data_IF_674258498956
#
_entry.id   IF_674258498956
#
_cell.length_a   1.000
_cell.length_b   1.000
_cell.length_c   1.000
_cell.angle_alpha   90.00
_cell.angle_beta   90.00
_cell.angle_gamma   90.00
#
_symmetry.space_group_name_H-M   'P 1'
#
loop_
_entity.id
_entity.type
_entity.pdbx_description
1 polymer ?
#
# COMPACT_ATOMS: atom_id res chain seq x y z
N UNK A 1 8.12 14.40 11.70
CA UNK A 1 9.16 13.91 10.98
C UNK A 1 8.73 14.11 9.30
N UNK A 2 9.82 14.11 8.41
CA UNK A 2 9.91 14.75 7.22
C UNK A 2 10.34 13.53 6.41
N UNK A 3 9.66 13.32 5.40
CA UNK A 3 10.45 12.03 3.98
C UNK A 3 10.29 12.76 2.76
N UNK A 4 11.01 12.58 2.10
CA UNK A 4 11.46 13.14 0.67
C UNK A 4 11.41 11.86 -0.45
N UNK A 5 10.97 12.45 -1.35
CA UNK A 5 10.79 11.59 -2.86
C UNK A 5 10.67 12.70 -3.80
N UNK A 6 11.16 12.58 -4.94
CA UNK A 6 11.44 13.28 -6.24
C UNK A 6 11.14 12.28 -7.73
N UNK A 7 10.77 13.47 -8.31
CA UNK A 7 11.01 12.48 -9.74
C UNK A 7 10.89 13.17 -10.49
N UNK A 8 11.65 12.93 -12.03
CA UNK A 8 11.83 13.83 -13.13
C UNK A 8 10.92 12.92 -14.46
N UNK A 9 10.53 13.82 -15.15
CA UNK A 9 9.93 13.77 -16.35
C UNK A 9 9.93 14.19 -17.59
N UNK A 10 10.43 13.69 -18.30
CA UNK A 10 11.14 14.31 -19.79
C UNK A 10 10.01 13.93 -20.74
N UNK A 11 9.54 14.49 -21.80
CA UNK A 11 8.46 14.40 -22.75
C UNK A 11 7.12 14.58 -22.86
N UNK A 12 6.45 13.94 -23.46
CA UNK A 12 4.93 14.11 -23.40
C UNK A 12 4.56 12.71 -22.71
N UNK A 13 3.38 12.61 -23.02
CA UNK A 13 3.10 11.42 -21.18
C UNK A 13 3.48 10.19 -22.25
N UNK A 14 2.87 9.73 -23.69
CA UNK A 14 2.64 8.51 -24.02
C UNK A 14 4.11 8.08 -24.56
N UNK A 15 5.07 9.15 -24.86
CA UNK A 15 6.42 8.48 -26.01
C UNK A 15 7.36 8.94 -24.75
N UNK A 16 6.85 9.93 -23.43
CA UNK A 16 8.07 10.32 -22.39
C UNK A 16 8.74 9.27 -21.57
N UNK A 17 9.73 9.61 -20.57
CA UNK A 17 10.65 8.58 -19.78
C UNK A 17 10.66 9.20 -17.91
N UNK A 18 10.48 8.56 -17.37
CA UNK A 18 10.76 9.29 -15.94
C UNK A 18 11.81 8.72 -15.36
N UNK A 19 12.20 9.12 -14.40
CA UNK A 19 12.53 8.25 -12.94
C UNK A 19 12.31 8.91 -11.68
N UNK A 20 12.25 7.81 -10.28
CA UNK A 20 11.70 7.84 -9.56
C UNK A 20 12.70 8.27 -8.14
N UNK A 21 12.82 8.86 -7.77
CA UNK A 21 14.15 8.64 -6.40
C UNK A 21 13.77 8.60 -5.19
N UNK A 22 14.09 8.27 -3.82
CA UNK A 22 13.98 7.99 -2.31
C UNK A 22 14.98 8.90 -1.75
N UNK A 23 15.00 9.53 -1.02
CA UNK A 23 16.01 10.15 0.32
C UNK A 23 16.56 8.68 0.76
N UNK A 24 15.87 7.83 1.06
CA UNK A 24 16.84 6.52 1.49
C UNK A 24 17.76 5.67 0.35
N UNK A 25 17.66 5.99 -0.89
CA UNK A 25 18.42 5.34 -2.01
C UNK A 25 17.82 4.34 -2.22
N UNK A 26 16.49 4.03 -1.58
CA UNK A 26 16.02 2.82 -2.26
C UNK A 26 15.01 2.77 -3.44
N UNK A 27 15.11 3.84 -4.25
CA UNK A 27 14.77 4.10 -5.83
C UNK A 27 15.89 5.23 -5.46
N UNK A 28 16.58 4.54 -6.87
CA UNK A 28 17.58 6.21 -7.39
C UNK A 28 17.06 5.58 -8.97
N UNK A 29 17.03 7.11 -9.44
CA UNK A 29 16.57 7.05 -10.61
C UNK A 29 16.35 5.66 -11.42
N UNK A 30 14.76 5.11 -10.65
CA UNK A 30 14.09 3.95 -10.72
C UNK A 30 12.96 4.50 -12.11
N UNK A 31 13.25 3.65 -13.03
CA UNK A 31 13.08 4.10 -14.54
C UNK A 31 11.15 4.27 -14.49
N UNK A 32 10.62 4.97 -14.85
CA UNK A 32 9.00 4.28 -14.79
C UNK A 32 8.35 5.17 -16.37
N UNK A 33 7.33 5.05 -17.22
CA UNK A 33 7.23 5.44 -18.45
C UNK A 33 5.20 5.10 -18.29
N UNK A 34 4.96 5.55 -19.34
CA UNK A 34 3.32 5.75 -19.63
C UNK A 34 2.96 3.72 -20.18
N UNK A 35 3.80 3.16 -20.43
CA UNK A 35 4.08 2.07 -20.63
C UNK A 35 3.96 0.70 -19.09
N UNK A 36 4.87 1.36 -18.62
CA UNK A 36 4.64 0.70 -17.09
C UNK A 36 3.76 1.03 -16.39
N UNK A 37 2.65 2.06 -16.46
CA UNK A 37 2.06 1.86 -15.61
C UNK A 37 0.34 1.39 -16.30
N UNK A 38 0.19 1.65 -17.77
CA UNK A 38 -0.81 1.45 -18.20
C UNK A 38 -1.19 0.44 -19.31
N UNK A 39 0.33 -0.21 -19.44
CA UNK A 39 0.31 -1.83 -20.30
C UNK A 39 1.44 -2.61 -19.11
N UNK A 40 1.66 -3.74 -20.18
CA UNK A 40 2.46 -4.56 -19.55
C UNK A 40 3.70 -4.74 -19.86
N UNK A 41 4.04 -3.33 -19.72
CA UNK A 41 5.48 -3.42 -19.85
C UNK A 41 6.31 -3.18 -18.44
N UNK A 42 7.40 -4.39 -17.64
CA UNK A 42 7.98 -4.39 -16.58
C UNK A 42 8.38 -3.21 -16.32
N UNK A 43 8.46 -2.91 -14.65
CA UNK A 43 8.95 -1.40 -14.38
C UNK A 43 8.12 -1.05 -12.78
N UNK A 44 8.35 -0.14 -12.48
CA UNK A 44 7.77 0.54 -11.58
C UNK A 44 6.64 1.25 -11.93
N UNK A 45 5.81 1.72 -10.96
CA UNK A 45 4.57 3.16 -11.57
C UNK A 45 4.19 3.33 -9.70
N UNK A 46 3.01 4.15 -9.77
CA UNK A 46 2.78 5.02 -8.76
C UNK A 46 1.85 3.92 -8.11
N UNK A 47 1.36 3.49 -8.48
CA UNK A 47 -0.21 2.85 -7.92
C UNK A 47 0.58 1.46 -7.31
N UNK A 48 1.47 0.74 -7.42
CA UNK A 48 2.81 -0.11 -6.81
C UNK A 48 3.06 0.45 -5.92
N UNK A 49 3.51 1.06 -5.95
CA UNK A 49 4.19 2.24 -4.72
C UNK A 49 3.29 2.76 -3.74
N UNK A 50 2.07 3.57 -4.08
CA UNK A 50 1.23 3.39 -3.27
C UNK A 50 0.74 2.00 -2.68
N UNK A 51 0.33 0.59 -3.43
CA UNK A 51 0.17 -0.38 -2.37
C UNK A 51 1.00 -0.82 -1.60
N UNK A 52 2.57 -0.58 -1.57
CA UNK A 52 3.74 -0.92 -1.24
C UNK A 52 3.46 -0.17 0.34
N UNK A 53 2.96 1.16 0.21
CA UNK A 53 3.16 2.08 1.41
C UNK A 53 2.25 1.49 2.36
N UNK A 54 0.86 1.25 1.61
CA UNK A 54 -0.57 0.55 2.32
C UNK A 54 -0.46 -0.67 3.43
N UNK A 55 0.58 -1.60 2.98
CA UNK A 55 0.63 -2.92 3.02
C UNK A 55 1.35 -2.92 4.19
N UNK A 56 2.61 -1.81 3.87
CA UNK A 56 3.80 -1.88 5.25
C UNK A 56 3.54 -0.83 6.26
N UNK A 57 2.33 0.60 6.16
CA UNK A 57 2.03 1.00 7.26
C UNK A 57 0.79 0.42 7.96
N UNK A 58 -0.24 -0.53 6.92
CA UNK A 58 -1.25 -1.38 7.74
C UNK A 58 -0.45 -2.09 8.39
N UNK A 59 0.69 -3.29 8.14
CA UNK A 59 0.97 -3.97 9.29
C UNK A 59 2.27 -3.60 10.12
N UNK A 60 2.01 -2.40 10.15
CA UNK A 60 2.76 -2.08 11.70
C UNK A 60 1.32 -1.84 12.00
N UNK A 61 0.96 -1.05 11.77
CA UNK A 61 -0.39 -0.47 12.40
C UNK A 61 -1.22 -1.86 13.03
N UNK A 62 -1.22 -2.70 12.45
CA UNK A 62 -1.95 -3.96 13.12
C UNK A 62 -0.97 -4.63 13.87
N UNK A 63 -0.01 -4.71 14.05
CA UNK A 63 1.56 -5.12 14.90
C UNK A 63 1.26 -4.48 15.97
N UNK A 64 1.17 -2.76 15.74
CA UNK A 64 0.90 -2.04 17.26
C UNK A 64 -0.39 -2.44 18.02
N UNK A 65 -1.92 -2.65 17.21
CA UNK A 65 -2.88 -2.75 18.12
C UNK A 65 -2.98 -3.98 18.54
N UNK A 66 -2.52 -5.07 17.97
CA UNK A 66 -1.85 -6.66 18.31
C UNK A 66 -1.58 -6.51 19.88
N UNK A 67 -0.32 -5.68 19.93
CA UNK A 67 0.61 -5.72 20.85
C UNK A 67 -0.03 -4.79 22.55
N UNK A 68 -0.82 -4.08 22.15
CA UNK A 68 -1.74 -3.21 23.01
C UNK A 68 -2.92 -4.04 23.62
N UNK A 69 -3.50 -4.91 22.66
CA UNK A 69 -4.38 -5.98 23.16
C UNK A 69 -3.67 -7.88 23.61
N UNK A 70 -2.48 -7.37 23.87
CA UNK A 70 -1.79 -8.64 24.73
C UNK A 70 -1.34 -9.07 23.72
N UNK A 71 -1.64 -10.12 22.29
CA UNK A 71 -1.49 -10.46 21.49
C UNK A 71 -0.01 -10.01 20.56
N UNK A 72 1.11 -11.52 20.27
CA UNK A 72 2.20 -10.89 19.90
C UNK A 72 1.98 -11.65 18.71
N UNK A 73 1.85 -11.20 17.40
CA UNK A 73 1.86 -11.66 15.85
C UNK A 73 3.96 -12.21 15.67
N UNK A 74 4.26 -13.61 15.13
CA UNK A 74 5.39 -14.23 14.96
C UNK A 74 5.65 -13.46 13.53
N UNK A 75 4.07 -13.28 12.91
CA UNK A 75 4.27 -12.90 11.41
C UNK A 75 2.94 -12.39 11.02
N UNK A 76 3.18 -11.52 10.01
CA UNK A 76 1.86 -10.37 9.58
C UNK A 76 1.92 -10.42 8.23
N UNK A 77 1.12 -10.91 7.52
CA UNK A 77 1.68 -10.42 5.26
C UNK A 77 0.53 -9.50 5.21
N UNK A 78 0.73 -8.94 4.16
CA UNK A 78 -0.56 -8.17 3.71
C UNK A 78 -0.15 -7.59 2.40
N UNK A 79 -0.91 -8.18 1.49
CA UNK A 79 -1.21 -7.69 0.14
C UNK A 79 -1.82 -6.35 -0.06
N UNK A 80 -2.12 -5.52 -0.84
CA UNK A 80 -2.89 -4.11 -1.38
C UNK A 80 -2.91 -4.44 -2.54
N UNK A 81 -4.01 -4.57 -2.97
CA UNK A 81 -4.39 -4.26 -4.32
C UNK A 81 -4.77 -2.57 -4.72
N UNK A 82 -4.37 -2.29 -5.73
CA UNK A 82 -4.77 -0.80 -5.68
C UNK A 82 -5.74 -0.60 -7.13
N UNK A 83 -6.72 -0.15 -7.47
CA UNK A 83 -7.90 -0.16 -8.13
C UNK A 83 -7.55 1.04 -8.86
N UNK A 84 -7.24 1.34 -9.89
CA UNK A 84 -7.63 2.72 -10.83
C UNK A 84 -8.41 2.39 -11.92
N UNK A 85 -8.74 3.20 -12.00
CA UNK A 85 -10.56 3.20 -12.91
C UNK A 85 -10.29 4.70 -13.70
N UNK A 86 -11.53 4.45 -14.80
CA UNK A 86 -11.56 6.34 -15.28
C UNK A 86 -12.52 6.68 -14.59
N UNK A 87 -12.28 8.13 -14.74
CA UNK A 87 -13.31 8.90 -14.12
C UNK A 87 -13.32 10.06 -14.76
N UNK A 88 -14.24 10.17 -15.28
CA UNK A 88 -14.71 11.32 -16.08
C UNK A 88 -13.80 11.62 -17.98
N UNK A 89 -12.79 12.28 -18.12
CA UNK A 89 -12.00 12.37 -19.06
C UNK A 89 -10.24 11.96 -18.75
N UNK A 90 -10.15 11.36 -16.96
CA UNK A 90 -9.29 11.22 -16.55
C UNK A 90 -8.84 9.89 -15.56
N UNK A 91 -8.57 9.29 -14.55
CA UNK A 91 -8.64 8.67 -14.08
C UNK A 91 -8.46 8.77 -12.27
N UNK A 92 -9.07 7.45 -11.49
CA UNK A 92 -9.15 7.92 -10.09
C UNK A 92 -8.11 6.31 -9.79
N UNK A 93 -7.89 6.86 -8.20
CA UNK A 93 -7.28 5.24 -7.66
C UNK A 93 -9.10 5.15 -6.79
N UNK A 94 -9.84 4.30 -7.22
CA UNK A 94 -10.95 4.50 -6.75
C UNK A 94 -11.27 2.86 -5.34
N UNK A 95 -9.91 2.30 -4.84
CA UNK A 95 -10.26 1.00 -4.29
C UNK A 95 -8.51 1.16 -3.84
N UNK A 96 -8.42 0.18 -2.80
CA UNK A 96 -7.16 0.01 -1.89
C UNK A 96 -7.78 -1.41 -1.35
N UNK A 97 -7.39 -2.79 -1.65
CA UNK A 97 -7.83 -4.14 -1.07
C UNK A 97 -6.73 -4.80 -0.14
N UNK A 98 -6.93 -5.01 1.26
CA UNK A 98 -5.90 -5.57 1.44
C UNK A 98 -6.34 -7.17 2.31
N UNK A 99 -5.55 -7.74 1.38
CA UNK A 99 -5.34 -9.16 1.64
C UNK A 99 -4.46 -9.91 3.20
N UNK A 100 -4.74 -9.86 4.09
CA UNK A 100 -3.85 -10.34 5.42
C UNK A 100 -4.02 -11.61 6.05
N UNK A 101 -2.80 -11.89 6.40
CA UNK A 101 -2.68 -13.13 6.78
C UNK A 101 -1.66 -13.14 8.16
N UNK A 102 -2.20 -13.34 9.54
CA UNK A 102 -1.16 -13.04 10.56
C UNK A 102 -1.32 -14.43 11.33
N UNK A 103 0.22 -14.79 11.74
CA UNK A 103 0.68 -16.16 12.55
C UNK A 103 0.49 -15.41 14.23
N UNK A 104 -0.41 -15.92 14.87
CA UNK A 104 -0.28 -15.00 16.43
C UNK A 104 -0.85 -16.54 17.38
N UNK A 105 0.24 -16.89 17.73
CA UNK A 105 -0.05 -18.13 18.85
C UNK A 105 -0.92 -17.87 19.56
N UNK A 106 -1.82 -18.71 19.75
CA UNK A 106 -2.70 -18.70 21.03
C UNK A 106 -3.92 -17.47 20.74
N UNK A 107 -3.90 -16.71 19.84
CA UNK A 107 -5.31 -15.98 19.60
C UNK A 107 -6.64 -16.08 19.64
N UNK A 108 -7.49 -15.03 20.34
CA UNK A 108 -8.63 -15.14 19.72
C UNK A 108 -8.59 -14.70 18.48
N UNK A 109 -9.54 -15.40 17.32
CA UNK A 109 -10.11 -14.88 16.02
C UNK A 109 -11.01 -13.72 16.39
N UNK A 110 -11.72 -13.51 17.23
CA UNK A 110 -12.99 -11.97 17.19
C UNK A 110 -11.88 -10.98 17.70
N UNK A 111 -11.06 -10.97 18.61
CA UNK A 111 -9.85 -9.84 18.87
C UNK A 111 -8.83 -9.67 18.03
N UNK A 112 -8.65 -10.72 17.20
CA UNK A 112 -8.02 -10.35 15.93
C UNK A 112 -8.25 -9.94 15.06
N UNK A 113 -9.89 -10.11 14.01
CA UNK A 113 -10.87 -9.11 13.91
C UNK A 113 -11.23 -7.84 14.20
N UNK A 114 -11.44 -7.26 15.22
CA UNK A 114 -11.48 -6.32 15.63
C UNK A 114 -10.19 -5.20 15.37
N UNK A 115 -8.86 -6.13 15.71
CA UNK A 115 -7.71 -5.22 15.64
C UNK A 115 -7.66 -5.45 14.48
N UNK A 116 -7.90 -5.76 12.97
CA UNK A 116 -7.63 -5.89 12.06
C UNK A 116 -8.42 -4.78 11.36
N UNK A 117 -9.79 -4.71 11.92
CA UNK A 117 -10.42 -3.28 11.19
C UNK A 117 -9.78 -2.21 11.64
N UNK A 118 -9.40 -2.39 13.18
CA UNK A 118 -9.53 -0.74 14.27
C UNK A 118 -7.56 -0.58 13.04
N UNK A 119 -6.78 -1.27 12.61
CA UNK A 119 -5.67 -1.23 11.96
C UNK A 119 -5.99 -0.38 10.61
N UNK A 120 -6.96 -0.91 9.71
CA UNK A 120 -7.53 -0.43 8.31
C UNK A 120 -8.16 0.89 9.03
N UNK A 121 -9.01 1.31 9.73
CA UNK A 121 -9.29 2.65 9.90
C UNK A 121 -8.61 3.43 10.24
N UNK A 122 -7.38 2.97 11.22
CA UNK A 122 -6.42 3.78 12.12
C UNK A 122 -4.88 4.27 11.10
N UNK A 123 -4.45 3.00 10.37
CA UNK A 123 -3.34 3.04 9.34
C UNK A 123 -3.04 4.81 8.84
N UNK A 124 -1.86 5.33 8.73
CA UNK A 124 -1.97 6.81 8.20
C UNK A 124 -2.24 6.87 6.81
N UNK A 125 -1.71 6.08 5.82
CA UNK A 125 -2.13 6.02 4.65
C UNK A 125 -3.15 5.36 4.13
N UNK A 126 -4.06 4.55 5.31
CA UNK A 126 -5.42 4.65 4.77
C UNK A 126 -6.11 5.92 4.92
N UNK A 127 -6.19 6.21 6.02
CA UNK A 127 -6.18 8.23 5.94
C UNK A 127 -5.83 9.40 5.02
N UNK A 128 -5.02 8.72 4.35
CA UNK A 128 -4.71 9.47 3.31
C UNK A 128 -5.51 9.90 2.02
N UNK A 129 -5.75 8.17 1.76
CA UNK A 129 -6.54 8.02 0.66
C UNK A 129 -8.02 8.63 0.55
N UNK A 130 -8.35 8.98 -0.84
CA UNK A 130 -9.53 9.08 -1.23
C UNK A 130 -10.25 8.09 -1.69
N UNK A 131 -10.12 6.86 -1.61
CA UNK A 131 -10.41 5.84 -1.98
C UNK A 131 -11.38 4.45 -0.84
N UNK A 132 -12.17 3.94 -1.32
CA UNK A 132 -12.37 2.92 -0.55
C UNK A 132 -11.72 1.62 -0.43
N UNK A 133 -11.42 1.42 1.05
CA UNK A 133 -10.52 0.69 1.44
C UNK A 133 -11.04 -0.87 2.38
N UNK A 134 -10.89 -1.80 2.06
CA UNK A 134 -11.58 -3.19 2.08
C UNK A 134 -10.72 -4.03 2.46
N UNK A 135 -10.90 -5.06 3.46
CA UNK A 135 -10.11 -5.87 4.15
C UNK A 135 -10.14 -7.42 3.89
N UNK A 136 -10.15 -8.43 4.11
CA UNK A 136 -10.09 -9.74 4.08
C UNK A 136 -8.50 -10.09 5.01
N UNK A 137 -9.17 -10.42 6.59
CA UNK A 137 -7.97 -10.70 7.39
C UNK A 137 -8.74 -12.35 7.46
N UNK A 138 -7.31 -13.35 7.65
CA UNK A 138 -7.20 -14.36 8.29
C UNK A 138 -6.15 -14.47 9.11
N UNK A 139 -6.66 -15.36 10.43
CA UNK A 139 -5.49 -15.81 11.62
C UNK A 139 -5.29 -17.52 11.08
N UNK A 140 -3.96 -17.95 11.21
CA UNK A 140 -3.75 -19.06 10.91
C UNK A 140 -2.53 -19.31 12.12
#
# INVERSE_FOLDING_TARGET
MKRKASAVWNGNLKDGRGTLSTESRILTSTPYSFRTRFEEEPGTNPEELIGTAHAGCYSMALSMILGLAGMNPEKIETDATITMEKDGDGFAVTSSHLDVTATIPGADEAAFLEAAEKAKANCPISKLMNAKITINARLV
#
